data_IF_138691456530
#
_entry.id   IF_138691456530
#
_cell.length_a   1.000
_cell.length_b   1.000
_cell.length_c   1.000
_cell.angle_alpha   90.00
_cell.angle_beta   90.00
_cell.angle_gamma   90.00
#
_symmetry.space_group_name_H-M   'P 1'
#
loop_
_entity.id
_entity.type
_entity.pdbx_description
1 polymer ?
#
# COMPACT_ATOMS: atom_id res chain seq x y z
N UNK A 1 0.90 -5.86 -9.04
CA UNK A 1 -0.32 -6.03 -8.21
C UNK A 1 -0.52 -5.13 -7.70
N UNK A 2 -1.27 -3.67 -7.25
CA UNK A 2 -1.04 -3.07 -6.03
C UNK A 2 -2.35 -2.35 -6.06
N UNK A 3 -3.14 -2.77 -5.23
CA UNK A 3 -4.33 -2.15 -5.47
C UNK A 3 -4.43 -1.16 -4.35
N UNK A 4 -4.18 0.03 -5.18
CA UNK A 4 -4.40 1.42 -5.07
C UNK A 4 -4.71 2.57 -3.98
N UNK A 5 -4.90 1.81 -3.07
CA UNK A 5 -4.80 2.39 -1.90
C UNK A 5 -3.85 3.72 -1.44
N UNK A 6 -4.67 4.85 -1.79
CA UNK A 6 -4.32 6.15 -1.77
C UNK A 6 -3.66 6.81 -2.60
N UNK A 7 -3.78 5.80 -4.28
CA UNK A 7 -3.56 6.62 -5.25
C UNK A 7 -4.55 7.59 -5.70
N UNK A 8 -3.91 8.65 -6.56
CA UNK A 8 -4.94 9.35 -7.02
C UNK A 8 -6.07 9.31 -7.92
N UNK A 9 -6.05 7.84 -8.85
CA UNK A 9 -6.50 8.36 -9.82
C UNK A 9 -7.01 6.73 -9.84
N UNK A 10 -6.34 5.78 -9.46
CA UNK A 10 -6.63 4.65 -9.60
C UNK A 10 -6.54 3.65 -8.22
N UNK A 11 -7.45 4.47 -7.13
CA UNK A 11 -8.14 4.04 -5.69
C UNK A 11 -8.34 2.78 -5.93
N UNK A 12 -8.35 2.37 -4.85
CA UNK A 12 -8.87 0.63 -4.47
C UNK A 12 -10.12 0.93 -4.36
N UNK A 13 -10.94 0.03 -5.64
CA UNK A 13 -12.33 0.09 -5.98
C UNK A 13 -13.44 0.83 -6.69
N UNK A 14 -12.22 1.90 -6.83
CA UNK A 14 -12.82 2.78 -7.99
C UNK A 14 -13.28 2.46 -8.86
N UNK A 15 -14.52 2.99 -9.62
CA UNK A 15 -14.78 2.94 -11.01
C UNK A 15 -14.21 3.61 -11.58
N UNK A 16 -13.75 3.21 -13.25
CA UNK A 16 -13.44 4.22 -13.99
C UNK A 16 -14.23 3.77 -15.33
N UNK A 17 -15.35 3.47 -15.18
CA UNK A 17 -15.74 2.99 -16.75
C UNK A 17 -15.57 1.82 -17.30
N UNK A 18 -16.57 1.59 -18.51
CA UNK A 18 -16.38 0.27 -18.88
C UNK A 18 -15.03 -0.71 -19.16
N UNK A 19 -14.08 0.50 -19.66
CA UNK A 19 -12.90 0.25 -19.88
C UNK A 19 -11.84 0.91 -19.71
N UNK A 20 -10.60 1.35 -18.36
CA UNK A 20 -9.88 1.79 -18.72
C UNK A 20 -8.10 0.96 -18.34
N UNK A 21 -7.63 1.51 -18.72
CA UNK A 21 -5.82 1.47 -18.79
C UNK A 21 -5.23 1.85 -18.87
N UNK A 22 -4.17 2.00 -17.35
CA UNK A 22 -2.98 2.81 -17.43
C UNK A 22 -2.29 2.35 -17.06
N UNK A 23 -0.71 2.69 -17.12
CA UNK A 23 0.66 2.32 -16.29
C UNK A 23 1.02 3.04 -16.28
N UNK A 24 2.34 3.21 -15.23
CA UNK A 24 3.08 4.26 -14.73
C UNK A 24 4.66 3.44 -15.03
N UNK A 25 5.85 4.50 -14.53
CA UNK A 25 6.95 4.11 -14.37
C UNK A 25 7.64 5.45 -14.05
N UNK A 26 8.80 5.25 -12.83
CA UNK A 26 9.62 5.83 -11.98
C UNK A 26 10.72 5.60 -11.91
N UNK A 27 12.07 6.64 -12.03
CA UNK A 27 13.24 6.56 -11.90
C UNK A 27 12.81 6.42 -9.74
N UNK A 28 13.53 5.51 -9.39
CA UNK A 28 13.44 4.91 -7.83
C UNK A 28 13.98 6.19 -7.40
N UNK A 29 14.81 7.03 -7.75
CA UNK A 29 15.69 8.05 -7.07
C UNK A 29 14.98 9.32 -7.11
N UNK A 30 13.91 9.53 -7.51
CA UNK A 30 12.98 10.62 -8.24
C UNK A 30 11.99 10.29 -7.33
N UNK A 31 11.41 9.24 -6.35
CA UNK A 31 10.29 9.08 -5.77
C UNK A 31 10.38 9.96 -4.03
N UNK A 32 9.39 10.28 -3.72
CA UNK A 32 9.18 10.75 -2.19
C UNK A 32 8.60 9.51 -1.45
N UNK A 33 9.49 9.21 -0.72
CA UNK A 33 8.58 7.53 -0.13
C UNK A 33 7.74 8.08 0.79
N UNK A 34 7.69 9.22 1.24
CA UNK A 34 6.15 9.71 2.17
C UNK A 34 4.87 9.78 1.00
N UNK A 35 5.16 10.27 -0.29
CA UNK A 35 3.81 10.48 -1.10
C UNK A 35 2.85 9.21 -0.63
N UNK A 36 1.39 9.34 -0.32
CA UNK A 36 0.76 8.47 0.33
C UNK A 36 0.36 7.02 -0.38
N UNK A 37 0.78 7.02 -1.76
CA UNK A 37 0.35 5.73 -2.68
C UNK A 37 1.59 4.90 -2.16
N UNK A 38 2.85 5.41 -1.69
CA UNK A 38 4.09 4.81 -1.41
C UNK A 38 4.38 4.32 -0.30
N UNK A 39 2.99 4.75 0.76
CA UNK A 39 2.73 4.40 2.10
C UNK A 39 2.04 3.01 1.76
N UNK A 40 1.27 2.40 1.54
CA UNK A 40 0.50 1.55 1.30
C UNK A 40 1.45 0.15 0.58
N UNK A 41 1.94 -0.61 1.53
CA UNK A 41 2.95 -2.27 0.98
C UNK A 41 2.10 -2.96 1.25
N UNK A 42 2.20 -3.73 -0.19
CA UNK A 42 2.04 -5.32 -0.47
C UNK A 42 3.03 -6.41 -0.64
N UNK A 43 2.99 -7.19 -0.02
CA UNK A 43 4.39 -8.55 -0.12
C UNK A 43 3.37 -9.59 -0.27
N UNK A 44 3.88 -10.30 -1.57
CA UNK A 44 3.82 -12.00 -1.78
C UNK A 44 4.40 -12.81 -0.54
N UNK A 45 3.43 -13.53 0.56
CA UNK A 45 3.76 -14.36 1.68
C UNK A 45 3.29 -15.75 1.48
N UNK A 46 3.94 -17.09 2.12
CA UNK A 46 3.78 -18.16 2.47
C UNK A 46 3.00 -18.01 3.60
N UNK A 47 1.43 -17.93 3.92
CA UNK A 47 0.79 -18.14 5.02
C UNK A 47 0.31 -19.41 5.53
N UNK A 48 0.19 -19.76 6.76
CA UNK A 48 0.11 -21.08 7.42
C UNK A 48 -1.52 -20.47 8.14
N UNK A 49 -1.96 -21.43 8.13
CA UNK A 49 -3.67 -21.43 9.06
C UNK A 49 -3.70 -23.15 9.83
N UNK A 50 -2.95 -23.27 11.01
CA UNK A 50 -2.54 -24.41 11.85
C UNK A 50 -2.04 -25.83 10.83
N UNK A 51 -2.52 -26.51 10.34
CA UNK A 51 -1.93 -27.95 9.44
C UNK A 51 -1.49 -27.12 7.75
N UNK A 52 -2.50 -26.24 7.27
CA UNK A 52 -3.05 -26.03 6.10
C UNK A 52 -1.91 -24.76 5.54
N UNK A 53 -1.28 -24.76 4.55
CA UNK A 53 -0.45 -23.87 3.52
C UNK A 53 -1.14 -22.95 2.60
N UNK A 54 -0.48 -22.10 2.27
CA UNK A 54 -0.73 -21.60 0.69
C UNK A 54 -0.09 -20.09 0.70
N UNK A 55 -0.39 -19.25 -0.65
CA UNK A 55 0.77 -18.33 -0.72
C UNK A 55 -0.60 -16.98 -0.59
N UNK A 56 -0.56 -16.20 -0.29
CA UNK A 56 -1.09 -15.19 -0.28
C UNK A 56 -0.57 -13.88 -0.81
N UNK A 57 -1.16 -12.81 -0.35
CA UNK A 57 -1.03 -11.29 0.08
C UNK A 57 -0.84 -10.68 1.38
N UNK A 58 -0.06 -10.30 2.09
CA UNK A 58 -0.26 -9.30 3.43
C UNK A 58 -0.03 -7.75 2.72
N UNK A 59 -1.30 -7.57 2.86
CA UNK A 59 -1.19 -5.81 2.65
C UNK A 59 -1.32 -5.76 4.22
N UNK A 60 -0.29 -4.36 4.44
CA UNK A 60 0.01 -2.71 5.39
C UNK A 60 -0.16 -1.69 5.31
N UNK A 61 -0.88 -1.34 5.85
CA UNK A 61 -0.93 0.75 5.97
C UNK A 61 -1.47 0.88 7.41
N UNK A 62 -0.18 1.58 7.72
CA UNK A 62 -0.38 2.74 8.74
C UNK A 62 -0.74 3.61 9.06
N UNK A 63 -1.43 3.75 10.31
CA UNK A 63 -2.77 5.41 10.11
C UNK A 63 -2.61 5.98 11.38
N UNK A 64 -2.51 6.74 11.35
CA UNK A 64 -2.90 7.84 12.66
C UNK A 64 -1.73 7.47 13.91
N UNK A 65 -2.31 8.61 15.01
CA UNK A 65 -1.06 8.41 16.03
C UNK A 65 -0.99 7.00 16.89
N UNK A 66 0.30 6.94 17.00
CA UNK A 66 0.64 5.80 17.78
C UNK A 66 1.94 5.97 18.70
N UNK A 67 1.80 5.92 19.85
CA UNK A 67 2.74 6.35 20.98
C UNK A 67 3.84 5.43 20.76
N UNK A 68 3.64 4.28 20.87
CA UNK A 68 4.69 3.23 20.60
C UNK A 68 5.89 3.26 19.34
N UNK A 69 4.97 3.74 18.38
CA UNK A 69 5.97 4.23 17.00
C UNK A 69 6.33 5.95 16.70
N UNK A 70 5.79 6.69 17.96
CA UNK A 70 5.90 7.92 17.39
C UNK A 70 5.28 8.68 16.81
N UNK A 71 3.77 8.12 16.34
CA UNK A 71 3.60 8.31 15.29
C UNK A 71 2.71 9.55 15.88
N UNK A 72 2.18 11.07 15.26
CA UNK A 72 1.48 11.83 16.17
C UNK A 72 0.46 12.57 15.19
N UNK A 73 0.49 12.30 13.80
CA UNK A 73 -0.51 12.54 12.59
C UNK A 73 -1.08 11.24 11.68
N UNK A 74 -1.69 11.57 11.07
CA UNK A 74 -2.14 10.41 9.77
C UNK A 74 -1.16 9.62 9.12
N UNK A 75 -0.63 10.31 8.71
CA UNK A 75 0.92 10.33 7.85
C UNK A 75 1.82 9.94 8.45
N UNK A 76 2.58 10.04 9.75
CA UNK A 76 3.47 9.97 10.20
C UNK A 76 5.23 9.18 9.41
N UNK A 77 6.27 9.40 9.36
CA UNK A 77 6.90 8.54 8.92
C UNK A 77 7.50 7.38 10.22
N UNK A 78 7.83 6.21 9.77
CA UNK A 78 8.80 5.51 10.81
C UNK A 78 10.11 6.18 11.05
N UNK A 79 10.34 6.54 12.27
CA UNK A 79 11.41 6.93 12.47
C UNK A 79 13.07 6.02 12.44
#
# INVERSE_FOLDING_TARGET
CGLGYLHPEWGHGLWKGELAVGGESWTLADLDPMEPRHLHVQQVCRARLGTREGIGVLEQLVLGPHLPSGFTSILDPAA
#
